data_IF_110037375778
#
_entry.id   IF_110037375778
#
_cell.length_a   1.000
_cell.length_b   1.000
_cell.length_c   1.000
_cell.angle_alpha   90.00
_cell.angle_beta   90.00
_cell.angle_gamma   90.00
#
_symmetry.space_group_name_H-M   'P 1'
#
loop_
_entity.id
_entity.type
_entity.pdbx_description
1 polymer ?
#
# COMPACT_ATOMS: atom_id res chain seq x y z
N UNK A 1 -29.56 -26.26 53.68
CA UNK A 1 -28.24 -24.97 53.49
C UNK A 1 -28.94 -24.43 52.03
N UNK A 2 -29.45 -23.84 51.23
CA UNK A 2 -29.50 -23.53 49.83
C UNK A 2 -29.02 -21.94 49.90
N UNK A 3 -27.96 -22.34 49.45
CA UNK A 3 -27.03 -20.70 48.82
C UNK A 3 -27.84 -20.02 48.16
N UNK A 4 -27.83 -18.56 48.23
CA UNK A 4 -28.86 -17.85 47.29
C UNK A 4 -27.92 -17.58 46.45
N UNK A 5 -29.08 -17.71 45.23
CA UNK A 5 -28.46 -17.26 43.76
C UNK A 5 -28.23 -15.92 44.20
N UNK A 6 -27.11 -15.45 43.74
CA UNK A 6 -26.56 -13.98 43.51
C UNK A 6 -27.33 -13.33 42.83
N UNK A 7 -27.77 -12.09 43.08
CA UNK A 7 -28.59 -10.84 42.68
C UNK A 7 -28.07 -10.52 41.85
N UNK A 8 -29.06 -10.01 40.71
CA UNK A 8 -28.82 -9.80 39.50
C UNK A 8 -28.81 -8.20 39.58
N UNK A 9 -29.32 -7.28 40.67
CA UNK A 9 -29.72 -6.15 40.21
C UNK A 9 -29.26 -5.11 40.33
N UNK A 10 -27.43 -5.06 39.89
CA UNK A 10 -26.39 -4.58 40.16
C UNK A 10 -25.57 -4.49 38.60
N UNK A 11 -25.82 -5.28 37.97
CA UNK A 11 -25.15 -6.32 37.06
C UNK A 11 -25.77 -5.76 36.01
N UNK A 12 -26.63 -5.45 35.08
CA UNK A 12 -27.76 -4.92 34.37
C UNK A 12 -27.17 -3.55 33.84
N UNK A 13 -27.15 -3.06 34.71
CA UNK A 13 -26.69 -1.29 34.34
C UNK A 13 -25.21 -1.14 34.30
N UNK A 14 -24.15 -1.98 35.35
CA UNK A 14 -22.84 -1.86 34.97
C UNK A 14 -22.41 -2.92 33.35
N UNK A 15 -23.33 -3.56 32.99
CA UNK A 15 -23.14 -4.30 31.48
C UNK A 15 -23.49 -3.36 30.65
N UNK A 16 -24.73 -2.73 30.91
CA UNK A 16 -25.48 -1.79 29.70
C UNK A 16 -24.00 -0.28 29.86
N UNK A 17 -23.60 -0.27 30.83
CA UNK A 17 -22.82 0.63 30.73
C UNK A 17 -21.36 0.52 30.10
N UNK A 18 -21.03 -0.81 30.16
CA UNK A 18 -19.66 -1.67 29.67
C UNK A 18 -19.80 -2.00 27.99
N UNK A 19 -21.74 -2.19 28.14
CA UNK A 19 -21.87 -2.72 26.61
C UNK A 19 -22.18 -1.14 26.06
N UNK A 20 -22.41 0.30 26.92
CA UNK A 20 -21.93 1.31 26.03
C UNK A 20 -20.83 2.04 25.33
N UNK A 21 -19.74 1.55 26.47
CA UNK A 21 -18.55 1.51 26.33
C UNK A 21 -18.07 0.57 24.87
N UNK A 22 -18.95 0.78 23.91
CA UNK A 22 -18.77 -0.46 22.37
C UNK A 22 -17.15 -0.38 21.91
N UNK A 23 -16.24 -1.01 22.44
CA UNK A 23 -14.73 -0.72 21.48
C UNK A 23 -15.47 -1.14 20.14
N UNK A 24 -14.72 -0.74 19.25
CA UNK A 24 -15.72 -0.67 17.72
C UNK A 24 -15.27 -2.37 17.39
N UNK A 25 -16.85 -2.32 17.39
CA UNK A 25 -16.89 -4.17 16.70
C UNK A 25 -16.34 -4.09 15.48
N UNK A 26 -15.07 -5.60 15.78
CA UNK A 26 -14.44 -6.22 14.62
C UNK A 26 -15.36 -6.25 13.25
N UNK A 27 -16.22 -6.71 13.23
CA UNK A 27 -16.92 -6.85 11.68
C UNK A 27 -17.41 -5.43 11.13
N UNK A 28 -17.43 -4.30 11.93
CA UNK A 28 -17.49 -2.86 11.72
C UNK A 28 -16.41 -2.82 10.80
N UNK A 29 -15.22 -2.96 11.29
CA UNK A 29 -13.85 -2.44 10.71
C UNK A 29 -13.50 -3.34 9.32
N UNK A 30 -12.68 -2.18 8.68
CA UNK A 30 -11.84 -2.67 7.16
C UNK A 30 -10.79 -3.55 7.76
N UNK A 31 -10.34 -4.06 6.84
CA UNK A 31 -9.17 -4.71 6.82
C UNK A 31 -7.69 -4.07 7.72
N UNK A 32 -7.60 -2.90 7.23
CA UNK A 32 -6.34 -1.97 7.93
C UNK A 32 -7.00 -1.53 8.82
N UNK A 33 -8.10 -1.18 9.37
CA UNK A 33 -8.44 -0.74 10.58
C UNK A 33 -8.58 -2.03 11.48
N UNK A 34 -8.48 -3.00 11.42
CA UNK A 34 -8.51 -4.28 12.53
C UNK A 34 -6.97 -4.69 12.37
N UNK A 35 -6.26 -4.71 11.43
CA UNK A 35 -4.74 -4.64 11.71
C UNK A 35 -4.52 -3.78 12.50
N UNK A 36 -4.82 -2.37 12.64
CA UNK A 36 -4.17 -1.40 13.74
C UNK A 36 -4.64 -1.40 15.30
N UNK A 37 -5.90 -1.87 15.15
CA UNK A 37 -6.02 -2.61 16.58
C UNK A 37 -5.46 -3.60 17.00
N UNK A 38 -4.99 -4.55 15.95
CA UNK A 38 -4.81 -6.17 16.43
C UNK A 38 -3.35 -6.12 17.40
N UNK A 39 -3.46 -6.71 18.29
CA UNK A 39 -2.04 -7.31 19.76
C UNK A 39 -1.38 -8.31 19.37
N UNK A 40 -1.12 -8.77 17.79
CA UNK A 40 -0.76 -9.94 17.72
C UNK A 40 0.59 -9.10 17.40
N UNK A 41 1.70 -9.92 17.81
CA UNK A 41 3.09 -9.34 17.89
C UNK A 41 3.52 -9.01 15.99
N UNK A 42 3.26 -10.03 15.60
CA UNK A 42 3.51 -10.30 13.81
C UNK A 42 2.82 -9.01 13.10
N UNK A 43 1.94 -9.02 13.27
CA UNK A 43 0.97 -7.71 12.74
C UNK A 43 1.57 -6.44 13.41
N UNK A 44 1.81 -6.31 14.50
CA UNK A 44 2.32 -4.44 14.74
C UNK A 44 3.12 -4.86 14.26
N UNK A 45 4.87 -5.56 13.79
CA UNK A 45 6.26 -5.51 13.43
C UNK A 45 5.71 -5.44 12.14
N UNK A 46 4.90 -5.70 11.27
CA UNK A 46 4.51 -5.25 9.69
C UNK A 46 4.04 -4.20 9.60
N UNK A 47 3.15 -3.96 10.64
CA UNK A 47 2.79 -2.51 10.48
C UNK A 47 3.55 -1.13 11.23
N UNK A 48 4.74 -1.54 12.05
CA UNK A 48 5.92 -0.81 12.25
C UNK A 48 6.75 -0.32 11.21
N UNK A 49 6.89 -1.40 9.89
CA UNK A 49 7.88 -1.52 8.43
C UNK A 49 6.86 -0.98 7.51
N UNK A 50 5.45 -1.35 7.63
CA UNK A 50 4.77 -0.04 6.74
C UNK A 50 4.95 1.21 7.19
N UNK A 51 4.50 1.64 8.17
CA UNK A 51 5.07 2.81 9.16
C UNK A 51 5.74 3.58 8.34
N UNK A 52 6.88 2.73 8.43
CA UNK A 52 8.59 3.93 7.96
C UNK A 52 7.98 4.61 6.45
N UNK A 53 7.48 3.88 5.56
CA UNK A 53 7.08 4.50 4.13
C UNK A 53 5.91 5.42 3.96
N UNK A 54 5.37 5.46 5.12
CA UNK A 54 3.58 6.17 5.13
C UNK A 54 4.10 7.50 5.36
N UNK A 55 3.54 8.30 4.36
CA UNK A 55 4.16 9.91 4.34
C UNK A 55 5.01 10.08 2.84
N UNK A 56 5.28 8.91 2.58
CA UNK A 56 6.24 9.43 1.42
C UNK A 56 5.94 8.44 0.23
N UNK A 57 6.87 9.16 -1.01
CA UNK A 57 6.61 8.29 -2.03
C UNK A 57 6.62 6.90 -2.42
N UNK A 58 6.74 5.88 -1.35
CA UNK A 58 6.81 4.73 -1.45
C UNK A 58 4.96 4.10 -0.64
N UNK A 59 4.37 5.22 -0.12
CA UNK A 59 3.10 4.78 0.50
C UNK A 59 2.08 3.93 -0.59
N UNK A 60 1.96 4.76 -1.87
CA UNK A 60 1.22 4.37 -2.85
C UNK A 60 1.85 3.28 -3.77
N UNK A 61 2.86 2.95 -3.42
CA UNK A 61 3.88 1.85 -4.53
C UNK A 61 3.50 0.82 -4.17
N UNK A 62 3.46 0.70 -2.23
CA UNK A 62 3.33 -0.62 -1.32
C UNK A 62 2.18 -0.74 -1.37
N UNK A 63 0.90 -0.01 -1.27
CA UNK A 63 -0.44 0.08 -1.47
C UNK A 63 -0.61 -1.10 -3.24
N UNK A 64 0.00 -0.51 -3.80
CA UNK A 64 0.10 -1.53 -4.96
C UNK A 64 0.78 -3.18 -5.16
N UNK A 65 2.31 -3.16 -4.47
CA UNK A 65 2.47 -3.50 -4.07
C UNK A 65 1.71 -5.63 -3.22
N UNK A 66 1.08 -4.70 -2.55
CA UNK A 66 0.33 -5.75 -1.39
C UNK A 66 -1.08 -6.41 -2.07
N UNK A 67 -0.98 -6.30 -3.56
CA UNK A 67 -1.94 -7.21 -4.41
C UNK A 67 -1.10 -7.90 -4.92
N UNK A 68 0.19 -8.47 -5.10
CA UNK A 68 1.14 -9.19 -4.87
C UNK A 68 1.87 -9.86 -3.92
N UNK A 69 1.97 -9.56 -3.02
CA UNK A 69 2.85 -9.90 -1.94
C UNK A 69 1.91 -9.60 -0.66
N UNK A 70 0.67 -10.89 -0.08
CA UNK A 70 0.15 -10.72 0.79
C UNK A 70 0.12 -11.39 2.08
N UNK A 71 -0.24 -10.71 3.16
CA UNK A 71 0.14 -10.91 4.60
C UNK A 71 0.21 -12.26 5.05
N UNK A 72 -0.46 -13.03 4.16
CA UNK A 72 -0.27 -14.34 4.69
C UNK A 72 0.76 -15.45 4.44
N UNK A 73 1.62 -14.77 3.30
CA UNK A 73 2.94 -14.93 2.78
C UNK A 73 3.77 -14.49 3.53
N UNK A 74 3.55 -13.49 4.62
CA UNK A 74 4.53 -12.61 5.34
C UNK A 74 5.66 -11.31 4.10
N UNK A 75 4.47 -10.96 3.05
CA UNK A 75 4.54 -10.76 2.24
C UNK A 75 5.99 -10.89 1.14
N UNK A 76 6.13 -12.21 1.35
CA UNK A 76 7.41 -12.88 0.57
C UNK A 76 6.67 -13.31 -0.93
N UNK A 77 7.26 -13.29 -1.99
CA UNK A 77 6.74 -14.10 -3.36
C UNK A 77 7.64 -14.54 -3.84
N UNK A 78 7.58 -15.46 -4.79
CA UNK A 78 7.97 -16.27 -5.73
C UNK A 78 8.98 -15.09 -6.49
N UNK A 79 9.84 -15.20 -7.54
CA UNK A 79 10.62 -15.06 -8.77
C UNK A 79 9.06 -14.53 -9.59
N UNK A 80 8.58 -15.61 -9.83
CA UNK A 80 7.41 -15.83 -11.06
C UNK A 80 6.17 -14.33 -10.79
N UNK A 81 6.07 -14.15 -9.28
CA UNK A 81 4.91 -13.61 -9.00
C UNK A 81 5.50 -11.75 -8.59
N UNK A 82 7.14 -11.49 -8.81
CA UNK A 82 7.63 -10.75 -8.35
C UNK A 82 8.10 -10.66 -10.08
N UNK A 83 8.21 -11.09 -11.24
CA UNK A 83 8.07 -10.84 -12.57
C UNK A 83 7.52 -10.30 -13.01
N UNK A 84 5.94 -10.88 -12.34
CA UNK A 84 4.49 -10.69 -12.71
C UNK A 84 4.17 -9.01 -12.52
N UNK A 85 4.95 -8.57 -11.27
CA UNK A 85 4.33 -7.16 -10.65
C UNK A 85 5.25 -6.30 -11.15
N UNK A 86 6.63 -6.38 -11.22
CA UNK A 86 7.44 -5.64 -12.64
C UNK A 86 6.84 -5.71 -13.65
N UNK A 87 6.31 -6.52 -13.82
CA UNK A 87 5.35 -6.54 -15.76
C UNK A 87 4.28 -5.38 -15.30
N UNK A 88 3.86 -5.86 -14.55
CA UNK A 88 2.23 -5.27 -13.79
C UNK A 88 2.82 -3.06 -13.87
N UNK A 89 3.78 -2.94 -13.16
CA UNK A 89 4.04 -1.58 -13.25
C UNK A 89 4.80 -0.87 -13.95
N UNK A 90 5.04 -1.55 -15.80
CA UNK A 90 5.88 -1.40 -16.68
C UNK A 90 7.06 -1.33 -17.08
N UNK A 91 7.70 -2.34 -15.97
CA UNK A 91 9.39 -3.02 -16.64
C UNK A 91 8.93 -4.20 -17.42
N UNK A 92 9.24 -3.59 -19.23
CA UNK A 92 8.98 -4.88 -19.87
C UNK A 92 10.20 -5.62 -20.44
N UNK A 93 11.21 -5.29 -20.13
CA UNK A 93 12.51 -5.83 -20.50
C UNK A 93 12.99 -6.75 -19.95
N UNK A 94 13.19 -8.15 -19.88
CA UNK A 94 13.43 -9.67 -19.20
C UNK A 94 15.09 -9.57 -18.79
N UNK A 95 15.95 -8.41 -19.11
CA UNK A 95 16.99 -8.17 -18.90
C UNK A 95 17.45 -7.76 -17.52
N UNK A 96 16.28 -6.07 -17.32
CA UNK A 96 16.06 -5.62 -16.49
C UNK A 96 15.51 -6.28 -14.96
N UNK A 97 14.28 -6.77 -15.47
CA UNK A 97 13.28 -7.65 -14.79
C UNK A 97 14.85 -8.71 -13.87
N UNK A 98 15.42 -9.97 -14.35
CA UNK A 98 16.42 -10.28 -14.40
C UNK A 98 17.22 -9.55 -13.05
N UNK A 99 17.94 -8.35 -13.63
CA UNK A 99 18.69 -7.88 -12.56
C UNK A 99 17.93 -7.80 -11.25
N UNK A 100 17.09 -6.94 -11.39
CA UNK A 100 16.05 -6.84 -9.97
C UNK A 100 15.83 -7.38 -9.20
N UNK A 101 15.50 -8.38 -9.60
CA UNK A 101 15.24 -9.85 -8.98
C UNK A 101 16.31 -10.15 -8.15
N UNK A 102 17.39 -10.50 -8.98
CA UNK A 102 18.56 -11.13 -8.52
C UNK A 102 19.18 -9.89 -7.60
N UNK A 103 19.00 -8.62 -7.55
CA UNK A 103 19.32 -7.74 -6.62
C UNK A 103 18.65 -7.96 -4.85
N UNK A 104 17.16 -8.16 -5.35
CA UNK A 104 16.21 -8.18 -4.00
C UNK A 104 16.23 -9.48 -3.93
N UNK A 105 16.88 -11.07 -4.77
CA UNK A 105 16.23 -12.04 -3.94
C UNK A 105 17.65 -12.24 -2.51
N UNK A 106 16.74 -12.81 -1.38
CA UNK A 106 17.46 -13.49 -0.92
C UNK A 106 18.35 -14.88 -1.11
N UNK A 107 19.29 -14.87 -0.78
CA UNK A 107 20.37 -16.28 -1.04
C UNK A 107 19.47 -17.60 0.33
N UNK A 108 18.93 -17.04 1.25
CA UNK A 108 18.51 -17.94 2.17
C UNK A 108 17.23 -18.96 1.51
N UNK A 109 16.36 -18.33 0.79
CA UNK A 109 15.12 -18.66 1.16
C UNK A 109 14.35 -18.66 -0.14
N UNK A 110 15.32 -18.07 -1.40
CA UNK A 110 14.48 -18.26 -3.01
C UNK A 110 13.25 -17.35 -2.84
N UNK A 111 13.17 -16.74 -2.12
CA UNK A 111 12.00 -15.88 -2.44
C UNK A 111 11.93 -14.37 -1.99
N UNK A 112 11.32 -13.23 -2.57
CA UNK A 112 11.53 -11.93 -2.37
C UNK A 112 10.89 -11.54 -1.46
N UNK A 113 11.33 -10.91 -0.67
CA UNK A 113 10.82 -10.41 0.83
C UNK A 113 10.25 -8.78 0.68
N UNK A 114 9.24 -9.02 -0.01
CA UNK A 114 8.46 -7.18 -0.31
C UNK A 114 8.78 -6.49 0.79
N UNK A 115 8.67 -6.56 2.04
CA UNK A 115 8.91 -5.43 2.77
C UNK A 115 10.41 -4.90 2.58
N UNK A 116 11.41 -5.93 2.55
CA UNK A 116 12.79 -5.96 2.44
C UNK A 116 13.10 -4.77 1.41
N UNK A 117 12.42 -5.43 0.44
CA UNK A 117 12.81 -4.01 -1.13
C UNK A 117 12.22 -3.04 -0.70
N UNK A 118 11.27 -2.27 -0.23
CA UNK A 118 10.54 -1.25 0.13
C UNK A 118 11.54 -0.32 1.39
N UNK A 119 12.38 -1.51 2.17
CA UNK A 119 12.77 -0.79 2.76
C UNK A 119 14.25 -0.35 2.06
N UNK A 120 14.82 -0.99 1.45
CA UNK A 120 15.65 -0.82 0.75
C UNK A 120 15.69 0.28 -0.49
N UNK A 121 14.65 0.30 -1.45
CA UNK A 121 14.42 1.17 -2.11
C UNK A 121 14.21 2.53 -1.23
N UNK A 122 13.59 2.62 0.40
CA UNK A 122 13.25 3.76 1.12
C UNK A 122 14.46 4.48 1.48
N UNK A 123 15.53 3.52 1.57
CA UNK A 123 16.73 3.30 2.12
C UNK A 123 17.66 4.66 0.92
N UNK A 124 17.81 3.96 -0.11
CA UNK A 124 18.39 4.49 -1.65
C UNK A 124 17.87 5.96 -1.80
N UNK A 125 16.46 6.30 -1.56
CA UNK A 125 16.10 7.65 -1.90
C UNK A 125 15.98 8.74 -1.02
N UNK A 126 16.46 8.22 0.36
CA UNK A 126 17.15 8.76 2.14
C UNK A 126 18.18 9.19 1.79
N UNK A 127 19.24 7.89 1.23
CA UNK A 127 20.48 8.13 1.00
C UNK A 127 21.48 9.02 0.39
N UNK A 128 22.20 9.87 1.22
CA UNK A 128 23.07 11.34 0.26
C UNK A 128 23.56 10.75 -0.97
N UNK A 129 24.05 9.61 -1.15
CA UNK A 129 24.76 8.88 -2.20
C UNK A 129 23.92 8.82 -3.15
N UNK A 130 23.02 8.25 -3.18
CA UNK A 130 22.39 7.42 -3.91
C UNK A 130 21.00 8.31 -4.72
N UNK A 131 20.42 8.93 -3.54
CA UNK A 131 18.87 9.61 -3.76
C UNK A 131 18.88 10.81 -4.72
N UNK A 132 19.77 11.59 -5.20
CA UNK A 132 20.13 12.54 -6.43
C UNK A 132 20.18 11.54 -7.61
N UNK A 133 20.59 10.36 -7.69
CA UNK A 133 20.58 9.53 -9.07
C UNK A 133 19.34 9.35 -9.71
N UNK A 134 18.56 8.55 -8.07
CA UNK A 134 17.31 8.15 -7.91
C UNK A 134 16.12 9.39 -8.78
N UNK A 135 16.32 10.52 -7.88
CA UNK A 135 15.42 11.97 -8.13
C UNK A 135 15.77 11.80 -9.81
N UNK A 136 16.76 12.37 -10.13
CA UNK A 136 17.10 12.46 -11.37
C UNK A 136 17.03 11.90 -13.05
N UNK A 137 17.33 10.22 -12.32
CA UNK A 137 15.99 9.08 -12.72
C UNK A 137 14.35 9.30 -13.28
N UNK A 138 14.35 9.79 -12.23
CA UNK A 138 12.67 9.47 -12.32
C UNK A 138 11.68 11.67 -13.41
N UNK A 139 12.79 12.43 -12.63
CA UNK A 139 12.79 13.32 -13.67
C UNK A 139 12.50 13.04 -14.84
N UNK A 140 14.00 12.86 -15.20
CA UNK A 140 14.54 12.39 -16.90
C UNK A 140 13.57 11.08 -17.66
N UNK A 141 12.62 10.95 -16.98
CA UNK A 141 11.84 9.66 -17.51
C UNK A 141 10.36 10.86 -17.86
N UNK A 142 10.61 12.26 -17.33
CA UNK A 142 9.44 13.17 -18.07
C UNK A 142 9.53 13.10 -19.77
N UNK A 143 8.30 13.94 -20.43
CA UNK A 143 8.61 14.35 -21.89
C UNK A 143 9.85 15.30 -21.61
N UNK A 144 10.55 15.94 -22.63
CA UNK A 144 11.28 16.94 -22.29
C UNK A 144 11.15 17.33 -24.05
N UNK A 145 11.22 18.74 -24.14
CA UNK A 145 11.36 19.45 -24.81
C UNK A 145 12.77 18.64 -26.06
N UNK A 146 13.14 18.99 -26.93
CA UNK A 146 14.48 18.59 -27.34
C UNK A 146 15.82 19.52 -27.21
N UNK A 147 15.40 20.67 -27.59
CA UNK A 147 16.46 21.77 -27.03
C UNK A 147 16.16 22.18 -25.29
N UNK A 148 15.80 21.72 -24.45
CA UNK A 148 15.22 21.99 -23.04
C UNK A 148 15.92 21.17 -21.87
N UNK A 149 16.25 21.33 -20.97
CA UNK A 149 16.42 21.04 -19.38
C UNK A 149 15.60 20.62 -18.86
N UNK A 150 14.34 21.65 -18.95
CA UNK A 150 13.32 21.79 -18.28
C UNK A 150 11.78 21.34 -18.81
N UNK A 151 11.13 20.46 -17.94
CA UNK A 151 9.72 19.76 -18.49
C UNK A 151 9.02 20.87 -19.40
N UNK A 152 8.21 21.25 -20.79
CA UNK A 152 7.48 21.74 -20.84
C UNK A 152 6.08 20.94 -21.28
N UNK A 153 4.97 22.61 -20.37
CA UNK A 153 4.00 22.30 -20.71
C UNK A 153 2.83 21.78 -21.56
N UNK A 154 3.14 22.58 -23.08
CA UNK A 154 3.00 21.70 -24.03
C UNK A 154 3.28 20.51 -24.62
N UNK A 155 4.55 20.05 -23.98
CA UNK A 155 5.38 18.33 -24.31
C UNK A 155 4.10 17.47 -23.81
N UNK A 156 4.12 17.81 -22.08
CA UNK A 156 2.82 17.18 -21.56
C UNK A 156 2.03 17.04 -21.88
N UNK A 157 1.15 18.16 -22.22
CA UNK A 157 -0.21 18.45 -22.53
C UNK A 157 -0.56 17.32 -23.77
N UNK A 158 0.82 17.11 -24.97
CA UNK A 158 0.52 16.74 -25.80
C UNK A 158 0.97 15.51 -25.38
N UNK A 159 1.44 14.61 -24.71
CA UNK A 159 1.55 13.31 -23.94
C UNK A 159 0.65 12.85 -23.46
N UNK A 160 -0.23 13.42 -22.81
CA UNK A 160 -1.51 13.20 -22.15
C UNK A 160 -2.05 12.95 -23.22
N UNK A 161 -2.79 13.80 -24.19
CA UNK A 161 -3.91 13.80 -24.81
C UNK A 161 -3.14 12.14 -25.99
N UNK A 162 -2.01 12.05 -26.48
CA UNK A 162 -1.89 10.98 -27.02
C UNK A 162 -2.60 9.28 -25.99
N UNK A 163 -1.96 9.83 -24.56
CA UNK A 163 -2.39 8.36 -24.25
C UNK A 163 -3.62 8.12 -23.43
N UNK A 164 -4.75 9.27 -23.29
CA UNK A 164 -6.18 9.30 -23.06
C UNK A 164 -6.76 8.44 -24.67
N UNK A 165 -6.61 8.71 -25.34
CA UNK A 165 -6.49 8.30 -27.17
C UNK A 165 -6.88 6.26 -27.06
N UNK A 166 -6.01 6.24 -26.05
CA UNK A 166 -5.71 4.46 -26.02
C UNK A 166 -6.52 3.72 -25.08
N UNK A 167 -7.57 2.48 -25.76
CA UNK A 167 -8.96 1.87 -25.06
C UNK A 167 -8.24 0.96 -24.16
N UNK A 168 -6.68 1.10 -23.91
CA UNK A 168 -6.15 -0.28 -23.36
C UNK A 168 -5.51 0.33 -21.36
N UNK A 169 -6.33 0.36 -20.76
CA UNK A 169 -6.14 0.78 -19.14
C UNK A 169 -5.25 -0.30 -18.33
N UNK A 170 -3.68 -0.21 -19.27
CA UNK A 170 -2.83 -1.53 -18.59
C UNK A 170 -2.74 -0.30 -16.75
N UNK A 171 -2.02 -1.02 -16.12
CA UNK A 171 -1.45 -0.18 -15.00
C UNK A 171 -0.38 0.78 -15.44
N UNK A 172 0.69 0.33 -15.75
CA UNK A 172 1.85 0.99 -16.87
C UNK A 172 1.26 2.28 -17.16
N UNK A 173 0.23 2.25 -18.13
CA UNK A 173 -0.28 3.78 -18.78
C UNK A 173 -1.09 4.74 -17.62
N UNK A 174 -1.56 4.24 -16.61
CA UNK A 174 -2.61 4.34 -15.27
C UNK A 174 -1.38 5.46 -14.49
N UNK A 175 -0.11 4.52 -14.26
CA UNK A 175 0.94 5.41 -13.75
C UNK A 175 1.41 6.85 -14.61
N UNK A 176 1.36 6.13 -16.11
CA UNK A 176 2.14 7.57 -16.89
C UNK A 176 1.15 8.72 -16.88
N UNK A 177 0.35 8.52 -16.69
CA UNK A 177 -0.97 9.40 -16.69
C UNK A 177 -1.09 9.85 -15.44
N UNK A 178 -0.89 9.37 -14.89
CA UNK A 178 -0.37 10.41 -12.98
C UNK A 178 0.45 10.97 -13.28
N UNK A 179 1.69 10.48 -13.47
CA UNK A 179 2.90 11.53 -13.42
C UNK A 179 2.94 12.31 -14.66
N UNK A 180 1.95 12.67 -15.45
CA UNK A 180 2.05 13.80 -16.38
C UNK A 180 0.74 14.81 -15.87
N UNK A 181 -0.05 14.06 -15.23
CA UNK A 181 -1.37 14.83 -14.59
C UNK A 181 -0.86 15.47 -13.41
N UNK A 182 0.01 14.79 -12.74
CA UNK A 182 0.80 15.94 -11.02
C UNK A 182 1.69 16.97 -12.13
N UNK A 183 2.36 16.79 -13.26
CA UNK A 183 2.69 18.29 -13.60
C UNK A 183 2.55 19.37 -14.43
N UNK A 184 1.41 18.62 -15.11
CA UNK A 184 -0.23 19.55 -15.52
C UNK A 184 -0.64 20.51 -14.13
N UNK A 185 -0.87 19.62 -13.13
CA UNK A 185 -1.54 20.43 -11.77
C UNK A 185 -0.31 21.08 -11.04
N UNK A 186 0.60 21.03 -11.50
CA UNK A 186 1.91 22.23 -10.44
C UNK A 186 1.92 23.28 -11.67
N UNK A 187 1.89 23.19 -12.40
CA UNK A 187 1.63 24.63 -13.44
C UNK A 187 0.75 25.31 -13.46
N UNK A 188 -0.91 24.50 -13.43
CA UNK A 188 -2.23 25.38 -13.13
C UNK A 188 -2.06 26.23 -11.77
N UNK A 189 -1.65 25.23 -10.87
CA UNK A 189 -0.98 25.83 -9.37
C UNK A 189 0.20 26.60 -9.26
N UNK A 190 1.16 26.65 -10.05
CA UNK A 190 2.16 27.79 -9.74
C UNK A 190 2.04 28.96 -10.36
N UNK A 191 1.02 29.02 -11.32
CA UNK A 191 0.85 30.02 -12.64
C UNK A 191 1.99 30.10 -13.49
N UNK A 192 2.00 28.90 -14.36
CA UNK A 192 2.82 28.67 -14.97
C UNK A 192 4.75 28.78 -14.65
N UNK A 193 4.97 28.36 -13.51
CA UNK A 193 6.28 28.58 -13.13
C UNK A 193 6.93 27.34 -14.01
N UNK A 194 8.58 27.18 -13.97
CA UNK A 194 9.44 26.56 -14.48
C UNK A 194 9.39 25.16 -13.67
N UNK A 195 9.60 23.96 -14.70
CA UNK A 195 9.11 22.25 -13.98
C UNK A 195 10.06 22.73 -13.96
N UNK A 196 11.90 22.55 -12.92
CA UNK A 196 12.75 22.12 -13.23
C UNK A 196 13.47 21.21 -11.97
N UNK A 197 14.34 20.46 -12.20
CA UNK A 197 14.69 19.28 -11.05
C UNK A 197 14.59 19.63 -9.77
N UNK A 198 14.96 20.71 -9.78
CA UNK A 198 15.11 21.02 -7.71
C UNK A 198 13.43 20.70 -7.61
N UNK A 199 12.59 21.89 -8.58
CA UNK A 199 11.17 21.79 -8.46
C UNK A 199 11.00 20.10 -8.14
N UNK A 200 11.22 19.55 -9.54
CA UNK A 200 10.56 18.09 -9.08
C UNK A 200 11.61 17.40 -7.45
N UNK A 201 12.38 17.41 -7.33
CA UNK A 201 12.46 17.03 -6.31
C UNK A 201 11.96 17.46 -4.56
N UNK A 202 11.99 18.81 -4.74
CA UNK A 202 11.14 19.17 -3.55
C UNK A 202 9.27 18.55 -3.80
N UNK A 203 9.13 18.36 -5.19
CA UNK A 203 7.60 17.83 -4.89
C UNK A 203 7.90 16.24 -4.47
N UNK A 204 8.85 15.52 -4.85
CA UNK A 204 8.84 14.42 -4.67
C UNK A 204 8.70 13.78 -3.27
N UNK A 205 9.32 14.80 -2.77
CA UNK A 205 9.50 14.30 -1.09
C UNK A 205 8.61 14.95 -0.54
N UNK A 206 7.09 15.89 -0.96
CA UNK A 206 6.20 16.36 -0.47
C UNK A 206 5.40 15.20 -0.08
N UNK A 207 4.96 15.32 1.42
CA UNK A 207 4.49 14.67 1.70
C UNK A 207 2.56 14.50 0.76
N UNK A 208 2.49 16.12 0.43
CA UNK A 208 0.91 16.07 -0.35
C UNK A 208 0.98 15.90 -1.65
N UNK A 209 2.43 15.55 -2.11
CA UNK A 209 2.50 14.90 -3.86
C UNK A 209 2.93 13.56 -3.55
N UNK A 210 2.92 12.61 -2.39
CA UNK A 210 3.63 11.30 -2.27
C UNK A 210 2.81 10.38 -3.09
N UNK A 211 1.36 10.48 -3.59
CA UNK A 211 0.87 9.66 -4.49
C UNK A 211 0.98 9.78 -5.71
N UNK A 212 1.50 10.90 -6.05
CA UNK A 212 2.02 11.35 -7.30
C UNK A 212 3.29 10.60 -7.38
N UNK A 213 4.24 11.16 -6.38
CA UNK A 213 5.56 10.76 -6.57
C UNK A 213 5.44 8.99 -6.61
N UNK A 214 4.77 8.34 -5.69
CA UNK A 214 4.32 6.83 -6.15
C UNK A 214 3.84 6.43 -7.48
N UNK A 215 3.46 6.91 -7.94
CA UNK A 215 3.50 6.67 -9.90
C UNK A 215 4.80 6.30 -10.57
N UNK A 216 6.20 6.76 -10.22
CA UNK A 216 7.48 6.79 -10.50
C UNK A 216 7.98 5.63 -10.22
N UNK A 217 7.15 4.81 -9.59
CA UNK A 217 7.54 3.12 -8.94
C UNK A 217 8.25 2.36 -9.94
N UNK A 218 8.07 2.25 -11.45
CA UNK A 218 9.04 1.92 -12.42
C UNK A 218 10.09 2.88 -12.51
N UNK A 219 10.15 3.73 -12.28
CA UNK A 219 11.73 4.35 -12.56
C UNK A 219 12.58 4.46 -11.54
N UNK A 220 11.74 4.22 -9.89
CA UNK A 220 12.77 4.01 -8.83
C UNK A 220 13.31 2.87 -8.98
N UNK A 221 12.62 1.37 -9.22
CA UNK A 221 13.04 0.24 -9.70
C UNK A 221 14.18 0.22 -10.69
N UNK A 222 13.75 0.93 -11.74
CA UNK A 222 15.15 1.24 -12.76
C UNK A 222 16.41 1.58 -12.15
N UNK A 223 16.18 3.01 -11.31
CA UNK A 223 17.25 3.46 -10.51
C UNK A 223 17.97 2.56 -9.64
N UNK A 224 17.27 2.03 -8.78
CA UNK A 224 17.45 0.88 -7.85
C UNK A 224 18.71 -0.06 -8.84
N UNK A 225 18.22 -0.84 -9.94
CA UNK A 225 18.95 -1.46 -10.79
C UNK A 225 20.36 -1.21 -11.36
N UNK A 226 20.28 0.29 -11.35
CA UNK A 226 21.67 1.13 -11.88
C UNK A 226 22.49 1.63 -10.70
N UNK A 227 21.90 1.93 -9.64
CA UNK A 227 22.96 2.43 -8.57
C UNK A 227 22.91 2.15 -7.35
N UNK A 228 22.39 0.90 -7.10
CA UNK A 228 22.72 -0.42 -6.13
C UNK A 228 24.31 -1.53 -6.61
N UNK A 229 25.06 -1.94 -5.65
CA UNK A 229 25.14 -2.75 -6.16
C UNK A 229 25.25 -3.80 -5.58
N UNK A 230 24.72 -3.76 -4.45
CA UNK A 230 23.77 -5.07 -3.53
C UNK A 230 22.62 -4.49 -2.87
N UNK A 231 21.87 -4.38 -2.20
CA UNK A 231 20.24 -4.08 -1.82
C UNK A 231 21.13 -3.61 -0.65
N UNK A 232 20.81 -1.93 -0.88
CA UNK A 232 20.98 -1.18 0.31
C UNK A 232 20.67 -1.28 1.56
N UNK A 233 21.91 -1.58 3.07
CA UNK A 233 21.43 -1.93 4.16
C UNK A 233 21.17 -3.64 4.37
N UNK A 234 21.30 -4.00 5.66
CA UNK A 234 20.98 -5.35 6.64
C UNK A 234 20.04 -4.96 6.96
N UNK A 235 19.38 -6.19 7.01
CA UNK A 235 17.79 -6.56 8.01
C UNK A 235 18.05 -7.37 8.99
N UNK A 236 18.27 -7.54 10.04
CA UNK A 236 18.00 -8.54 10.86
C UNK A 236 17.15 -9.83 10.46
N UNK A 237 17.03 -11.22 9.93
CA UNK A 237 16.27 -12.12 9.77
C UNK A 237 14.99 -12.27 10.33
N UNK A 238 13.49 -11.05 10.07
CA UNK A 238 12.72 -11.76 11.66
C UNK A 238 11.66 -12.61 10.40
N UNK A 239 12.01 -13.78 11.51
CA UNK A 239 10.87 -15.07 10.69
C UNK A 239 9.31 -14.18 10.97
N UNK A 240 9.06 -13.69 9.76
CA UNK A 240 7.64 -13.60 10.40
C UNK A 240 6.38 -14.62 9.82
N UNK A 241 7.05 -15.26 9.18
CA UNK A 241 6.18 -16.82 9.46
C UNK A 241 5.70 -17.38 10.68
N UNK A 242 4.69 -17.85 10.37
CA UNK A 242 4.46 -18.79 11.74
C UNK A 242 5.58 -20.19 11.15
N UNK A 243 6.33 -19.83 11.82
CA UNK A 243 7.06 -21.02 12.53
C UNK A 243 5.96 -22.03 13.15
N UNK A 244 6.01 -23.50 13.03
CA UNK A 244 5.00 -23.92 13.70
C UNK A 244 5.69 -24.13 15.59
N UNK A 245 6.67 -23.55 15.74
CA UNK A 245 7.33 -23.25 17.20
C UNK A 245 6.66 -22.31 17.31
N UNK A 246 6.05 -21.00 17.04
CA UNK A 246 5.04 -20.05 17.97
C UNK A 246 3.53 -20.42 18.02
N UNK A 247 3.78 -21.23 19.43
CA UNK A 247 2.55 -21.75 19.91
C UNK A 247 1.81 -20.58 20.22
N UNK A 248 0.31 -21.02 19.54
CA UNK A 248 -0.84 -20.20 19.08
C UNK A 248 -0.79 -19.42 20.67
N UNK A 249 -0.88 -17.90 20.71
CA UNK A 249 -1.45 -17.44 22.72
C UNK A 249 -2.32 -18.29 22.68
N UNK A 250 -2.90 -18.65 24.16
CA UNK A 250 -3.87 -19.55 24.20
C UNK A 250 -5.22 -18.65 24.30
N UNK A 251 -6.08 -19.46 23.54
CA UNK A 251 -7.22 -18.77 23.23
C UNK A 251 -8.10 -18.44 24.62
N UNK A 252 -8.03 -16.75 24.79
CA UNK A 252 -8.31 -16.31 25.91
C UNK A 252 -9.89 -16.04 25.14
N UNK A 253 -11.22 -16.84 25.96
CA UNK A 253 -12.49 -16.49 26.01
C UNK A 253 -12.73 -15.21 26.37
N UNK A 254 -11.98 -14.81 27.19
CA UNK A 254 -12.02 -12.95 27.62
C UNK A 254 -11.32 -12.07 26.90
N UNK A 255 -10.55 -12.47 25.92
CA UNK A 255 -9.92 -11.50 24.88
C UNK A 255 -10.96 -11.02 23.67
N UNK A 256 -11.74 -10.41 23.09
CA UNK A 256 -12.24 -10.10 22.05
C UNK A 256 -11.22 -10.18 20.96
N UNK A 257 -10.24 -10.07 21.48
CA UNK A 257 -8.78 -9.67 19.66
C UNK A 257 -8.75 -11.38 19.16
N UNK A 258 -8.94 -12.39 19.98
CA UNK A 258 -8.53 -13.75 19.93
C UNK A 258 -9.40 -14.26 18.21
N UNK A 259 -10.68 -13.96 18.29
CA UNK A 259 -11.60 -14.17 17.23
C UNK A 259 -11.25 -13.39 16.20
N UNK A 260 -10.68 -11.94 16.01
CA UNK A 260 -10.46 -11.49 14.83
C UNK A 260 -9.18 -12.27 14.43
N UNK A 261 -8.21 -12.24 15.13
CA UNK A 261 -6.88 -12.96 13.94
C UNK A 261 -7.61 -13.93 13.30
N UNK A 262 -8.74 -15.04 13.49
CA UNK A 262 -9.04 -16.04 12.74
C UNK A 262 -10.21 -15.35 11.22
N UNK A 263 -10.81 -13.98 11.76
CA UNK A 263 -10.83 -13.44 10.61
C UNK A 263 -10.31 -12.75 9.64
N UNK A 264 -9.53 -11.87 10.55
CA UNK A 264 -8.40 -11.78 9.57
C UNK A 264 -7.45 -12.47 9.01
N UNK A 265 -7.00 -13.92 9.33
CA UNK A 265 -6.26 -14.59 8.77
C UNK A 265 -7.52 -15.42 7.74
N UNK A 266 -8.66 -15.01 7.72
CA UNK A 266 -9.26 -16.27 6.35
C UNK A 266 -9.64 -14.59 5.22
N UNK A 267 -9.69 -13.39 5.94
CA UNK A 267 -9.82 -12.36 4.98
C UNK A 267 -8.50 -12.05 3.89
N UNK A 268 -6.96 -12.44 4.80
CA UNK A 268 -6.03 -12.85 3.89
C UNK A 268 -5.48 -13.93 3.03
N UNK A 269 -5.92 -15.04 3.29
CA UNK A 269 -6.65 -16.23 2.92
C UNK A 269 -7.23 -16.30 1.43
N UNK A 270 -8.01 -15.53 1.63
CA UNK A 270 -9.12 -15.22 0.55
C UNK A 270 -8.72 -14.20 -0.68
N UNK A 271 -8.05 -13.07 0.02
CA UNK A 271 -7.48 -11.72 -0.76
C UNK A 271 -8.64 -11.20 -1.27
N UNK A 272 -10.50 -11.15 -0.51
CA UNK A 272 -11.34 -11.02 -0.85
C UNK A 272 -11.39 -9.59 0.14
N UNK A 273 -11.52 -8.69 0.50
CA UNK A 273 -12.09 -7.68 1.40
C UNK A 273 -13.43 -7.99 1.67
N UNK A 274 -14.14 -8.11 2.57
CA UNK A 274 -15.45 -8.25 2.62
C UNK A 274 -15.66 -6.44 2.72
N UNK A 275 -15.85 -5.94 1.01
CA UNK A 275 -16.70 -5.02 0.64
C UNK A 275 -17.84 -4.25 1.56
N UNK A 276 -17.46 -3.64 2.27
CA UNK A 276 -17.84 -2.47 3.61
C UNK A 276 -19.81 -2.63 3.14
N UNK A 277 -20.30 -3.19 3.32
CA UNK A 277 -22.00 -3.60 3.18
C UNK A 277 -22.39 -2.33 3.60
N UNK A 278 -21.68 -1.26 2.77
CA UNK A 278 -22.72 0.16 2.54
C UNK A 278 -24.17 -0.18 2.55
N UNK A 279 -24.83 0.02 3.77
CA UNK A 279 -26.64 -0.59 3.23
C UNK A 279 -27.05 0.57 2.83
N UNK A 280 -26.96 0.08 1.60
CA UNK A 280 -27.31 0.76 0.12
C UNK A 280 -29.62 1.41 1.05
N UNK A 281 -29.24 2.59 1.65
CA UNK A 281 -31.05 2.76 1.99
C UNK A 281 -31.73 2.84 0.57
N UNK A 282 -32.69 2.42 0.31
CA UNK A 282 -34.20 2.30 -0.23
C UNK A 282 -35.00 1.24 -0.35
N UNK A 283 -36.11 1.48 0.36
CA UNK A 283 -37.09 2.70 0.30
C UNK A 283 -38.30 2.03 1.22
N UNK A 284 -38.57 2.71 1.93
CA UNK A 284 -40.53 2.89 2.24
C UNK A 284 -41.37 2.80 1.46
N UNK A 285 -42.14 1.62 1.49
CA UNK A 285 -42.81 1.89 0.55
C UNK A 285 -44.52 2.58 0.98
N UNK A 286 -44.87 3.63 0.25
CA UNK A 286 -45.50 4.29 0.40
C UNK A 286 -46.99 3.80 0.10
N UNK A 287 -47.62 3.73 1.52
CA UNK A 287 -49.45 3.13 0.96
C UNK A 287 -49.76 3.64 0.38
N UNK A 288 -50.33 3.23 -0.48
CA UNK A 288 -51.32 3.60 -1.56
C UNK A 288 -53.27 3.32 -1.05
N UNK A 289 -53.93 3.36 -0.31
CA UNK A 289 -55.03 3.00 -0.17
C UNK A 289 -56.10 2.90 -1.72
N UNK A 290 -56.56 1.45 -2.01
CA UNK A 290 -57.13 1.43 -3.00
C UNK A 290 -58.66 1.80 -2.88
N UNK A 291 -59.38 2.92 -3.00
CA UNK A 291 -60.82 2.42 -2.55
C UNK A 291 -61.70 1.86 -3.82
N UNK A 292 -62.53 0.97 -3.19
CA UNK A 292 -63.60 0.28 -3.47
C UNK A 292 -64.54 1.38 -4.53
N UNK A 293 -64.59 0.21 -5.97
CA UNK A 293 -65.71 0.64 -6.86
C UNK A 293 -65.90 -1.02 -7.27
#
# INVERSE_FOLDING_TARGET
MLTVLGTWDNNIDVFMEKVGERTVEPWLLDYEERRRLNKEPRIIRQLEREDEWKDTCLEGAWACMRRFARPIDDFRVSDARFYEYLTFIGITSNLLKAKIVELFRSDMHGEIDCLHVFKALLMGLTDPNSSPGFVEHCYRSLPFATSSIEVEYEEVKRAIGKKRSTKDRKMAMELRTLQLEGVIRYYEESGMSPFTLDTFTSLFFDKDWRFWASSFIKCIFEAAAKYFSHPHGSMPVIPLRWKKLAEPLPFDRNEIYDADSILLRNLEISGKENTSGKQKGKKRRKHVSRKLS
#
